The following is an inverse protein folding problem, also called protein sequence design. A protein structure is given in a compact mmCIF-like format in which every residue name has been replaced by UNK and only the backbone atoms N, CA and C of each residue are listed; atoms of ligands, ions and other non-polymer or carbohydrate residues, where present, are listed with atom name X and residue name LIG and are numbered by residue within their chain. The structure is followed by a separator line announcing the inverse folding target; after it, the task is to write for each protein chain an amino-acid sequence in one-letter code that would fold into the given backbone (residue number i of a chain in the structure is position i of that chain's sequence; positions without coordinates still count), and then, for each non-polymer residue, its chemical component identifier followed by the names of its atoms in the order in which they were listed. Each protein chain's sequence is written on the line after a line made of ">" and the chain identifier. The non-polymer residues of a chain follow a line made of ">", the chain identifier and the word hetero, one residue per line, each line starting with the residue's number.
data_IF_917129655895
#
_entry.id   IF_917129655895
#
_cell.length_a   1.000
_cell.length_b   1.000
_cell.length_c   1.000
_cell.angle_alpha   90.00
_cell.angle_beta   90.00
_cell.angle_gamma   90.00
#
_symmetry.space_group_name_H-M   'P 1'
#
loop_
_entity.id
_entity.type
_entity.pdbx_description
1 polymer ?
#
# COMPACT_ATOMS: atom_id res chain seq x y z
N UNK A 1 55.40 -46.85 -11.75
CA UNK A 1 54.08 -46.18 -11.31
C UNK A 1 54.29 -44.85 -10.41
N UNK A 2 53.49 -44.20 -10.92
CA UNK A 2 53.70 -42.71 -10.79
C UNK A 2 52.35 -41.92 -10.73
N UNK A 3 52.05 -41.75 -9.11
CA UNK A 3 50.59 -41.70 -8.71
C UNK A 3 50.33 -40.22 -8.79
N UNK A 4 49.55 -39.79 -9.52
CA UNK A 4 48.57 -38.43 -9.84
C UNK A 4 48.74 -37.36 -8.59
N UNK A 5 48.33 -36.35 -8.92
CA UNK A 5 48.48 -34.93 -8.16
C UNK A 5 46.97 -34.33 -8.02
N UNK A 6 46.08 -34.62 -7.57
CA UNK A 6 44.87 -33.90 -7.56
C UNK A 6 44.96 -32.43 -6.89
N UNK A 7 44.59 -31.44 -7.88
CA UNK A 7 44.60 -30.23 -8.11
C UNK A 7 42.99 -29.76 -7.70
N UNK A 8 42.48 -29.46 -6.32
CA UNK A 8 41.41 -28.96 -5.74
C UNK A 8 41.40 -27.54 -6.32
N UNK A 9 40.40 -27.21 -7.07
CA UNK A 9 40.11 -25.84 -8.04
C UNK A 9 38.69 -25.44 -7.16
N UNK A 10 39.31 -24.78 -5.78
CA UNK A 10 37.85 -23.72 -5.50
C UNK A 10 37.63 -23.17 -6.15
N UNK A 11 36.56 -23.07 -6.77
CA UNK A 11 35.66 -21.83 -7.75
C UNK A 11 34.48 -21.13 -6.22
N UNK A 12 35.20 -19.90 -6.35
CA UNK A 12 34.90 -19.15 -5.45
C UNK A 12 33.59 -18.44 -6.27
N UNK A 13 32.29 -18.91 -5.54
CA UNK A 13 30.89 -18.72 -6.26
C UNK A 13 31.24 -16.93 -5.43
N UNK A 14 31.12 -16.16 -6.34
CA UNK A 14 30.90 -14.35 -6.16
C UNK A 14 29.50 -14.90 -6.52
N UNK A 15 28.40 -14.20 -5.41
CA UNK A 15 27.29 -13.74 -5.62
C UNK A 15 27.31 -11.94 -6.09
N UNK A 16 27.47 -12.16 -7.08
CA UNK A 16 26.80 -10.96 -8.05
C UNK A 16 25.36 -10.84 -7.35
N UNK A 17 24.81 -10.46 -6.53
CA UNK A 17 23.80 -9.30 -6.11
C UNK A 17 23.68 -8.47 -7.52
N UNK A 18 22.92 -8.65 -8.63
CA UNK A 18 21.87 -7.44 -9.29
C UNK A 18 21.58 -6.58 -8.45
N UNK A 19 22.18 -5.98 -7.74
CA UNK A 19 20.92 -4.56 -7.50
C UNK A 19 20.11 -4.42 -8.63
N UNK A 20 18.79 -5.43 -8.36
CA UNK A 20 17.64 -4.54 -9.17
C UNK A 20 17.70 -3.32 -9.98
N UNK A 21 17.72 -3.24 -11.12
CA UNK A 21 17.36 -1.86 -11.32
C UNK A 21 16.10 -1.02 -11.18
N UNK A 22 16.05 0.21 -10.22
CA UNK A 22 14.96 0.98 -10.03
C UNK A 22 13.55 0.96 -11.03
N UNK A 23 12.42 0.74 -10.62
CA UNK A 23 11.54 0.39 -11.25
C UNK A 23 11.08 2.41 -11.88
N UNK A 24 11.04 2.32 -13.01
CA UNK A 24 10.53 3.53 -13.48
C UNK A 24 9.44 4.23 -12.96
N UNK A 25 8.63 3.40 -12.41
CA UNK A 25 7.61 3.83 -11.37
C UNK A 25 7.58 4.39 -10.42
N UNK A 26 9.15 4.52 -9.68
CA UNK A 26 9.83 5.05 -8.36
C UNK A 26 9.85 7.00 -8.80
N UNK A 27 10.14 6.43 -9.99
CA UNK A 27 10.62 8.23 -10.45
C UNK A 27 9.34 9.22 -10.78
N UNK A 28 7.98 8.35 -10.90
CA UNK A 28 6.85 9.26 -11.43
C UNK A 28 5.84 8.38 -10.39
N UNK A 29 5.66 8.48 -9.07
CA UNK A 29 4.84 8.11 -7.96
C UNK A 29 3.48 8.57 -8.17
N UNK A 30 3.01 9.44 -9.06
CA UNK A 30 1.59 10.44 -8.90
C UNK A 30 0.98 9.79 -10.56
N UNK A 31 1.40 8.85 -11.13
CA UNK A 31 1.22 8.19 -11.72
C UNK A 31 -0.29 7.80 -11.76
N UNK A 32 -0.93 7.34 -12.90
CA UNK A 32 -2.21 6.39 -12.40
C UNK A 32 -1.85 4.94 -12.16
N UNK A 33 -1.80 4.29 -11.44
CA UNK A 33 -2.12 3.14 -11.33
C UNK A 33 -3.35 2.34 -10.97
N UNK A 34 -4.31 2.71 -10.66
CA UNK A 34 -5.76 2.35 -10.21
C UNK A 34 -5.88 0.98 -10.54
N UNK A 35 -5.18 0.54 -11.98
CA UNK A 35 -5.38 -1.37 -12.18
C UNK A 35 -4.69 -2.12 -12.10
N UNK A 36 -3.60 -1.61 -11.53
CA UNK A 36 -2.67 -2.04 -11.22
C UNK A 36 -2.04 -3.68 -10.16
N UNK A 37 -3.02 -4.43 -10.01
CA UNK A 37 -2.82 -5.39 -9.33
C UNK A 37 -1.81 -5.36 -7.57
N UNK A 38 -2.71 -6.05 -7.00
CA UNK A 38 -1.60 -5.63 -5.18
C UNK A 38 0.04 -6.11 -5.82
N UNK A 39 0.23 -7.25 -6.23
CA UNK A 39 1.11 -8.00 -6.67
C UNK A 39 2.25 -7.21 -7.15
N UNK A 40 2.26 -6.21 -8.21
CA UNK A 40 3.07 -5.52 -9.18
C UNK A 40 3.33 -4.18 -8.75
N UNK A 41 2.43 -3.92 -7.53
CA UNK A 41 2.41 -2.73 -7.04
C UNK A 41 3.66 -2.84 -5.69
N UNK A 42 3.65 -3.80 -4.83
CA UNK A 42 4.84 -4.72 -4.18
C UNK A 42 6.09 -5.03 -4.73
N UNK A 43 6.17 -5.76 -6.10
CA UNK A 43 7.18 -5.33 -7.00
C UNK A 43 7.92 -4.30 -7.26
N UNK A 44 6.82 -3.52 -7.33
CA UNK A 44 7.53 -2.15 -7.58
C UNK A 44 8.02 -1.40 -6.35
N UNK A 45 7.51 -1.40 -5.48
CA UNK A 45 7.66 -1.04 -3.87
C UNK A 45 9.23 -1.17 -3.68
N UNK A 46 9.53 -2.96 -3.82
CA UNK A 46 10.73 -3.25 -3.99
C UNK A 46 11.95 -3.06 -4.20
N UNK A 47 12.07 -1.74 -5.54
CA UNK A 47 12.62 -1.60 -6.09
C UNK A 47 13.40 0.10 -6.46
N UNK A 48 12.34 0.27 -5.69
CA UNK A 48 12.42 1.68 -5.28
C UNK A 48 13.27 2.24 -3.98
N UNK A 49 14.58 3.14 -4.17
CA UNK A 49 15.23 3.86 -3.21
C UNK A 49 15.03 4.61 -2.65
N UNK A 50 14.17 5.10 -2.83
CA UNK A 50 13.14 6.39 -1.96
C UNK A 50 11.98 5.74 -0.80
N UNK A 51 12.44 5.68 0.45
CA UNK A 51 11.27 4.94 1.58
C UNK A 51 10.23 5.54 1.54
N UNK A 52 9.99 6.16 0.99
CA UNK A 52 8.72 7.24 1.14
C UNK A 52 7.60 7.04 0.03
N UNK A 53 9.03 6.86 -1.45
CA UNK A 53 7.69 6.28 -2.26
C UNK A 53 7.84 4.86 -2.37
N UNK A 54 8.30 3.86 -1.57
CA UNK A 54 8.67 2.63 -1.59
C UNK A 54 6.70 2.39 -0.72
N UNK A 55 6.93 3.22 0.47
CA UNK A 55 5.91 2.82 1.46
C UNK A 55 4.83 3.40 0.74
N UNK A 56 4.61 4.17 -0.19
CA UNK A 56 3.32 4.61 -1.06
C UNK A 56 2.74 3.56 -1.99
N UNK A 57 3.67 2.95 -2.79
CA UNK A 57 3.43 1.72 -3.27
C UNK A 57 2.84 0.55 -2.56
N UNK A 58 3.38 0.31 -1.23
CA UNK A 58 3.04 -0.91 -0.34
C UNK A 58 1.69 -0.05 0.38
N UNK A 59 1.21 0.47 0.61
CA UNK A 59 0.03 1.42 0.81
C UNK A 59 -1.01 1.36 -0.21
N UNK A 60 -0.76 1.91 -1.28
CA UNK A 60 -1.42 1.48 -2.21
C UNK A 60 -1.93 -0.04 -2.52
N UNK A 61 -0.65 -1.37 -2.74
CA UNK A 61 -1.17 -2.47 -2.82
C UNK A 61 -2.02 -2.99 -1.41
N UNK A 62 -1.41 -2.66 -0.17
CA UNK A 62 -2.47 -2.98 0.93
C UNK A 62 -3.69 -2.50 0.88
N UNK A 63 -4.08 -1.24 0.21
CA UNK A 63 -5.16 -0.95 0.19
C UNK A 63 -6.11 -1.25 -0.66
N UNK A 64 -5.75 -2.19 -1.69
CA UNK A 64 -6.49 -3.22 -2.26
C UNK A 64 -6.71 -4.59 -2.37
N UNK A 65 -5.43 -5.11 -1.52
CA UNK A 65 -5.89 -6.09 -0.51
C UNK A 65 -7.06 -5.93 0.53
N UNK A 66 -7.26 -4.92 0.67
CA UNK A 66 -8.34 -4.37 1.88
C UNK A 66 -9.67 -4.58 0.82
N UNK A 67 -9.72 -4.33 -0.56
CA UNK A 67 -11.02 -3.94 -0.85
C UNK A 67 -11.29 -5.25 -1.75
N UNK A 68 -10.32 -6.40 -1.73
CA UNK A 68 -10.34 -7.28 -2.22
C UNK A 68 -11.20 -8.24 -1.28
N UNK A 69 -10.14 -8.66 0.00
CA UNK A 69 -10.69 -8.78 1.30
C UNK A 69 -12.04 -8.70 1.45
N UNK A 70 -12.58 -7.20 1.32
CA UNK A 70 -13.92 -6.98 1.98
C UNK A 70 -15.38 -7.53 0.89
N UNK A 71 -14.86 -7.83 -0.29
CA UNK A 71 -16.05 -7.75 -1.50
C UNK A 71 -15.63 -9.65 -0.82
N UNK A 72 -14.48 -10.27 -0.78
CA UNK A 72 -14.82 -11.85 -0.29
C UNK A 72 -15.60 -11.95 0.76
N UNK A 73 -15.78 -10.83 1.88
CA UNK A 73 -16.07 -10.98 3.20
C UNK A 73 -17.78 -10.51 2.73
N UNK A 74 -18.18 -9.95 2.38
CA UNK A 74 -19.36 -9.81 1.70
C UNK A 74 -20.02 -10.99 0.93
N UNK A 75 -18.82 -11.91 0.14
CA UNK A 75 -19.84 -12.98 -0.26
C UNK A 75 -19.85 -14.02 0.36
N UNK A 76 -19.05 -14.41 1.04
CA UNK A 76 -18.97 -15.35 2.25
C UNK A 76 -20.23 -15.60 3.50
N UNK A 77 -20.98 -14.51 3.76
CA UNK A 77 -21.74 -14.48 4.79
C UNK A 77 -23.24 -14.52 4.00
N UNK A 78 -23.87 -15.67 4.28
CA UNK A 78 -25.22 -15.59 4.02
C UNK A 78 -26.51 -15.21 5.04
N UNK A 79 -25.53 -14.87 6.65
CA UNK A 79 -26.36 -15.23 8.22
C UNK A 79 -25.98 -13.84 8.66
N UNK A 80 -24.94 -13.32 8.36
CA UNK A 80 -24.89 -11.60 8.95
C UNK A 80 -25.64 -10.77 7.77
N UNK A 81 -26.80 -10.03 8.42
CA UNK A 81 -27.09 -8.54 7.24
C UNK A 81 -25.90 -7.52 7.55
N UNK A 82 -25.44 -7.77 6.11
CA UNK A 82 -24.19 -7.08 5.69
C UNK A 82 -25.26 -5.47 6.05
N UNK A 83 -25.09 -4.64 6.74
CA UNK A 83 -26.15 -4.01 6.74
C UNK A 83 -25.66 -2.67 5.98
N UNK A 84 -26.47 -2.22 5.83
CA UNK A 84 -26.39 -1.01 4.95
C UNK A 84 -25.27 0.06 4.73
N UNK A 85 -24.57 -0.10 6.26
CA UNK A 85 -23.84 0.87 6.82
C UNK A 85 -22.64 -0.02 6.41
N UNK A 86 -22.66 -1.07 6.35
CA UNK A 86 -20.98 -1.94 6.02
C UNK A 86 -20.49 -1.20 4.51
N UNK A 87 -21.78 -1.41 3.39
CA UNK A 87 -21.40 -0.98 2.41
C UNK A 87 -21.10 0.46 2.24
N UNK A 88 -22.21 1.05 3.12
CA UNK A 88 -21.64 2.40 3.13
C UNK A 88 -20.57 3.01 3.50
N UNK A 89 -19.89 2.15 4.87
CA UNK A 89 -18.77 3.08 5.35
C UNK A 89 -17.12 1.96 4.48
N UNK A 90 -17.74 1.01 3.21
CA UNK A 90 -16.72 0.74 2.60
C UNK A 90 -16.76 1.62 1.43
N UNK A 91 -17.80 2.05 0.60
CA UNK A 91 -17.64 3.06 -0.35
C UNK A 91 -16.91 4.23 0.14
N UNK A 92 -17.46 4.61 1.54
CA UNK A 92 -16.67 6.41 1.98
C UNK A 92 -15.01 5.54 1.24
N UNK A 93 -14.53 4.44 2.27
CA UNK A 93 -13.02 4.42 2.36
C UNK A 93 -12.55 4.38 0.67
N UNK A 94 -13.55 3.76 -0.19
CA UNK A 94 -12.84 3.97 -1.92
C UNK A 94 -12.75 5.29 -2.27
N UNK A 95 -14.18 5.70 -2.31
CA UNK A 95 -13.90 7.14 -2.35
C UNK A 95 -13.04 8.11 -1.74
N UNK A 96 -12.61 8.26 -0.78
CA UNK A 96 -11.34 9.06 -0.19
C UNK A 96 -10.45 8.55 -0.53
N UNK A 97 -9.83 7.72 -0.50
CA UNK A 97 -8.36 7.52 -1.26
C UNK A 97 -8.59 7.78 -3.18
N UNK A 98 -9.50 7.60 -3.47
CA UNK A 98 -9.61 7.77 -4.78
C UNK A 98 -9.36 9.25 -5.67
N UNK A 99 -10.51 9.92 -4.33
CA UNK A 99 -10.38 11.96 -4.36
C UNK A 99 -8.45 11.98 -3.40
N UNK A 100 -8.37 11.37 -2.76
CA UNK A 100 -6.82 11.79 -2.14
C UNK A 100 -5.97 11.36 -3.61
N UNK A 101 -6.36 10.91 -4.28
CA UNK A 101 -5.19 10.98 -4.90
C UNK A 101 -5.07 11.14 -6.38
N UNK A 102 -6.72 11.24 -6.92
CA UNK A 102 -6.77 12.39 -7.50
C UNK A 102 -6.70 13.93 -7.94
N UNK A 103 -6.56 14.46 -6.50
CA UNK A 103 -6.62 15.74 -5.77
C UNK A 103 -4.86 15.98 -5.81
N UNK A 104 -4.50 15.33 -4.89
CA UNK A 104 -2.87 15.43 -4.83
C UNK A 104 -2.25 16.21 -5.61
N UNK A 105 -2.38 16.05 -6.62
CA UNK A 105 -1.89 16.90 -7.41
C UNK A 105 -2.06 18.22 -8.33
N UNK A 106 -3.40 18.46 -7.67
CA UNK A 106 -3.64 20.22 -7.66
C UNK A 106 -3.43 20.39 -6.68
N UNK A 107 -3.71 19.61 -5.45
CA UNK A 107 -3.41 20.60 -3.88
C UNK A 107 -2.15 20.49 -3.20
N UNK A 108 -1.25 19.71 -3.79
CA UNK A 108 -0.13 19.49 -3.34
C UNK A 108 1.09 19.73 -4.31
N UNK A 109 1.85 21.08 -4.67
CA UNK A 109 2.84 21.13 -5.85
C UNK A 109 3.93 20.24 -5.33
N UNK A 110 4.61 20.55 -4.55
CA UNK A 110 6.03 19.69 -4.17
C UNK A 110 5.24 18.54 -4.06
N UNK A 111 6.24 17.50 -5.04
CA UNK A 111 6.42 16.22 -4.72
C UNK A 111 6.60 15.20 -3.57
N UNK A 112 7.30 16.01 -2.72
CA UNK A 112 7.38 15.40 -1.97
C UNK A 112 6.97 15.13 -0.77
N UNK A 113 6.01 16.81 -0.56
CA UNK A 113 5.05 16.81 -0.09
C UNK A 113 3.65 16.23 -0.23
N UNK A 114 3.75 15.63 -1.47
CA UNK A 114 2.61 14.97 -2.14
C UNK A 114 2.35 13.03 -1.35
N UNK A 115 3.86 12.95 -1.77
CA UNK A 115 4.28 11.63 -1.13
C UNK A 115 3.74 11.25 0.18
N UNK A 116 4.53 12.46 1.18
CA UNK A 116 3.96 12.20 2.22
C UNK A 116 2.76 12.50 2.59
N UNK A 117 1.92 13.62 2.04
CA UNK A 117 0.39 13.26 2.72
C UNK A 117 -0.34 12.44 2.42
N UNK A 118 -0.06 11.85 0.88
CA UNK A 118 -0.47 10.55 0.06
C UNK A 118 -0.26 9.11 1.00
N UNK A 119 0.55 9.16 1.87
CA UNK A 119 1.19 7.82 2.83
C UNK A 119 0.20 8.14 3.77
N UNK A 120 0.31 9.49 4.61
CA UNK A 120 -0.45 9.25 5.85
C UNK A 120 -2.12 9.12 5.32
N UNK A 121 -2.44 9.69 4.17
CA UNK A 121 -4.07 9.29 3.93
C UNK A 121 -4.47 8.09 3.98
N UNK A 122 -3.10 7.46 3.29
CA UNK A 122 -3.66 5.76 3.25
C UNK A 122 -3.23 4.79 4.56
N UNK A 123 -2.33 5.15 5.25
CA UNK A 123 -2.40 4.85 6.54
C UNK A 123 -3.36 4.89 7.42
N UNK A 124 -4.11 6.05 7.75
CA UNK A 124 -5.25 6.34 8.30
C UNK A 124 -6.49 6.16 7.44
N UNK A 125 -6.37 5.84 6.53
CA UNK A 125 -8.17 4.97 5.81
C UNK A 125 -7.69 3.23 5.81
N UNK A 126 -7.06 2.98 5.76
CA UNK A 126 -6.70 1.17 5.81
C UNK A 126 -6.59 1.14 7.48
N UNK A 127 -6.14 1.73 8.27
CA UNK A 127 -6.02 1.61 9.72
C UNK A 127 -7.98 1.00 10.47
N UNK A 128 -8.11 2.88 9.53
CA UNK A 128 -9.92 2.72 9.50
C UNK A 128 -10.49 1.35 9.08
N UNK A 129 -10.34 0.87 8.04
CA UNK A 129 -11.08 0.28 7.17
C UNK A 129 -10.78 -1.49 7.98
N UNK A 130 -9.81 -1.64 8.58
CA UNK A 130 -9.05 -2.52 8.96
C UNK A 130 -10.48 -2.70 9.99
N UNK A 131 -10.17 -1.81 11.02
CA UNK A 131 -11.07 -1.80 12.05
C UNK A 131 -12.95 -2.30 12.03
N UNK A 132 -12.96 -1.31 11.06
CA UNK A 132 -14.76 -1.68 10.28
C UNK A 132 -14.15 -3.57 9.81
N UNK A 133 -13.69 -3.85 9.28
CA UNK A 133 -13.66 -5.41 8.77
C UNK A 133 -13.58 -6.04 9.91
N UNK A 134 -12.73 -6.47 11.16
CA UNK A 134 -12.69 -6.81 12.10
C UNK A 134 -13.62 -6.15 13.13
N UNK A 135 -14.85 -5.64 12.91
CA UNK A 135 -16.09 -5.03 13.69
C UNK A 135 -15.99 -3.73 14.98
N UNK A 136 -14.95 -3.98 14.89
CA UNK A 136 -14.40 -2.50 16.02
C UNK A 136 -15.20 -1.14 15.85
N UNK A 137 -16.47 -1.26 15.27
CA UNK A 137 -16.77 0.20 15.13
C UNK A 137 -16.68 1.04 15.79
N UNK A 138 -16.53 1.41 17.44
CA UNK A 138 -16.73 2.65 18.05
C UNK A 138 -15.39 3.23 17.87
N UNK A 139 -14.20 1.79 17.87
CA UNK A 139 -12.52 2.42 17.53
C UNK A 139 -12.43 3.11 16.57
N UNK A 140 -13.05 2.67 15.60
CA UNK A 140 -13.06 3.32 14.32
C UNK A 140 -13.59 4.99 14.21
N UNK A 141 -14.72 4.72 14.40
CA UNK A 141 -15.96 6.06 14.85
C UNK A 141 -14.76 7.24 15.62
N UNK A 142 -13.78 6.39 16.71
CA UNK A 142 -13.24 7.59 18.15
C UNK A 142 -12.30 7.68 16.98
N UNK A 143 -11.52 6.93 16.26
CA UNK A 143 -10.16 7.61 15.25
C UNK A 143 -10.66 8.51 14.16
N UNK A 144 -11.55 8.78 13.37
CA UNK A 144 -12.46 9.56 12.79
C UNK A 144 -11.92 10.41 13.19
N UNK A 145 -12.72 10.71 14.56
CA UNK A 145 -13.23 11.83 15.10
C UNK A 145 -11.89 12.97 15.88
N UNK A 146 -10.92 12.06 16.11
CA UNK A 146 -9.30 12.42 16.31
C UNK A 146 -8.91 12.93 15.29
N UNK A 147 -8.90 12.37 14.19
CA UNK A 147 -8.29 12.52 12.57
C UNK A 147 -8.73 14.18 12.53
N UNK A 148 -10.58 14.45 12.62
CA UNK A 148 -11.13 15.49 12.12
C UNK A 148 -10.75 16.46 13.38
N UNK A 149 -10.32 16.28 14.70
CA UNK A 149 -9.70 17.72 15.37
C UNK A 149 -8.47 17.82 14.81
N UNK A 150 -7.48 16.74 14.87
CA UNK A 150 -6.37 17.27 14.48
C UNK A 150 -5.99 17.98 13.56
N UNK A 151 -6.74 18.23 12.40
CA UNK A 151 -6.80 18.78 11.32
C UNK A 151 -7.27 20.42 11.12
N UNK A 152 -7.97 20.03 12.30
CA UNK A 152 -8.64 21.62 12.47
C UNK A 152 -7.54 22.49 13.51
N UNK A 153 -5.91 22.50 13.44
CA UNK A 153 -4.96 22.76 14.02
C UNK A 153 -3.84 23.22 13.20
N UNK A 154 -3.72 23.21 11.89
CA UNK A 154 -3.08 23.36 10.95
C UNK A 154 -4.03 24.59 10.13
#
# INVERSE_FOLDING_TARGET
>A
MRTQRFLLALTALVCVGHAAAENPACLRPEADFSKTSPSALRDIAATCESPEVERLFFNRAYARDLQADYHTYLKLIPFRRIDSQDQVNFNAYRMFLSLAEAFSIQLIDRQEQRITWLNRAYEQANEIAELRMKGNDRVADRRIREMQRGESDL
#
